data_IF_679795100902
#
_entry.id   IF_679795100902
#
_cell.length_a   1.000
_cell.length_b   1.000
_cell.length_c   1.000
_cell.angle_alpha   90.00
_cell.angle_beta   90.00
_cell.angle_gamma   90.00
#
_symmetry.space_group_name_H-M   'P 1'
#
loop_
_entity.id
_entity.type
_entity.pdbx_description
1 polymer ?
#
# COMPACT_ATOMS: atom_id res chain seq x y z
N UNK A 1 21.01 -9.46 29.09
CA UNK A 1 21.05 -9.87 27.03
C UNK A 1 20.13 -8.69 26.60
N UNK A 2 21.54 -8.10 25.76
CA UNK A 2 20.75 -7.28 24.33
C UNK A 2 20.43 -8.05 23.43
N UNK A 3 18.62 -7.84 23.44
CA UNK A 3 18.35 -8.40 22.28
C UNK A 3 18.52 -7.51 21.20
N UNK A 4 19.22 -8.15 19.89
CA UNK A 4 19.84 -6.83 18.31
C UNK A 4 18.32 -6.53 18.18
N UNK A 5 17.99 -5.22 17.70
CA UNK A 5 16.99 -4.85 17.31
C UNK A 5 16.86 -5.66 15.95
N UNK A 6 15.33 -5.95 15.97
CA UNK A 6 14.34 -6.43 14.30
C UNK A 6 14.87 -5.69 13.37
N UNK A 7 16.12 -5.43 12.85
CA UNK A 7 16.05 -4.70 11.99
C UNK A 7 15.47 -5.12 10.25
N UNK A 8 14.14 -5.56 10.11
CA UNK A 8 13.41 -5.69 9.41
C UNK A 8 12.10 -5.92 9.75
N UNK A 9 10.88 -5.14 8.97
CA UNK A 9 9.44 -5.33 9.18
C UNK A 9 9.21 -6.30 8.51
N UNK A 10 10.10 -7.09 7.56
CA UNK A 10 9.50 -8.41 6.86
C UNK A 10 10.18 -9.44 7.70
N UNK A 11 9.25 -9.94 8.31
CA UNK A 11 9.66 -10.99 9.19
C UNK A 11 10.43 -12.45 8.28
N UNK A 12 9.83 -12.78 7.62
CA UNK A 12 9.67 -13.65 6.64
C UNK A 12 9.30 -13.68 5.43
N UNK A 13 10.75 -14.30 4.24
CA UNK A 13 9.85 -14.12 3.09
C UNK A 13 10.18 -15.62 2.65
N UNK A 14 8.41 -16.19 1.95
CA UNK A 14 9.31 -17.54 1.42
C UNK A 14 8.76 -17.78 -0.33
N UNK A 15 9.33 -18.15 -0.61
CA UNK A 15 9.10 -18.86 -2.21
C UNK A 15 8.15 -19.95 -2.23
N UNK A 16 6.70 -19.29 -2.90
CA UNK A 16 5.92 -20.64 -2.24
C UNK A 16 4.66 -20.42 -3.89
N UNK A 17 5.32 -19.68 -5.16
CA UNK A 17 5.35 -20.09 -6.71
C UNK A 17 4.56 -21.56 -6.78
N UNK A 18 5.36 -22.62 -6.24
CA UNK A 18 4.91 -23.93 -6.65
C UNK A 18 3.59 -24.38 -6.24
N UNK A 19 3.32 -23.53 -5.23
CA UNK A 19 1.95 -24.06 -4.79
C UNK A 19 0.72 -23.18 -5.47
N UNK A 20 1.19 -22.37 -6.03
CA UNK A 20 0.21 -21.54 -7.14
C UNK A 20 -1.23 -21.85 -6.65
N UNK A 21 -1.41 -21.16 -5.22
CA UNK A 21 -2.60 -20.80 -4.93
C UNK A 21 -3.39 -20.02 -5.16
N UNK A 22 -4.95 -20.10 -5.46
CA UNK A 22 -5.85 -19.33 -6.06
C UNK A 22 -6.17 -18.04 -4.60
N UNK A 23 -6.56 -17.31 -5.67
CA UNK A 23 -6.86 -15.66 -4.50
C UNK A 23 -8.13 -16.61 -3.76
N UNK A 24 -8.92 -17.20 -3.61
CA UNK A 24 -9.33 -17.87 -2.65
C UNK A 24 -9.13 -18.69 -1.59
N UNK A 25 -7.95 -19.67 -1.61
CA UNK A 25 -6.99 -19.84 -1.26
C UNK A 25 -6.21 -19.46 -0.39
N UNK A 26 -5.54 -18.29 -0.94
CA UNK A 26 -4.64 -17.14 -0.29
C UNK A 26 -5.83 -16.27 0.82
N UNK A 27 -6.83 -15.90 0.50
CA UNK A 27 -7.74 -15.45 1.11
C UNK A 27 -8.36 -16.44 2.56
N UNK A 28 -8.57 -18.12 2.25
CA UNK A 28 -8.41 -18.65 3.31
C UNK A 28 -7.52 -18.66 4.45
N UNK A 29 -6.34 -18.57 3.82
CA UNK A 29 -5.27 -18.78 4.30
C UNK A 29 -5.04 -17.87 5.18
N UNK A 30 -4.76 -16.62 5.37
CA UNK A 30 -5.00 -15.18 5.69
C UNK A 30 -5.64 -15.22 6.48
N UNK A 31 -7.67 -15.58 6.58
CA UNK A 31 -8.65 -15.64 7.05
C UNK A 31 -7.90 -16.71 8.87
N UNK A 32 -7.14 -18.00 8.55
CA UNK A 32 -6.85 -18.96 9.44
C UNK A 32 -5.52 -18.38 10.29
N UNK A 33 -4.89 -17.33 9.98
CA UNK A 33 -3.41 -16.82 10.12
C UNK A 33 -3.66 -15.19 10.60
N UNK A 34 -4.64 -14.83 11.44
CA UNK A 34 -4.97 -13.22 11.35
C UNK A 34 -4.11 -12.52 12.87
N UNK A 35 -3.17 -13.33 12.90
CA UNK A 35 -2.31 -12.67 13.72
C UNK A 35 -0.80 -12.10 13.34
N UNK A 36 -0.95 -12.81 11.68
CA UNK A 36 0.00 -12.26 10.91
C UNK A 36 -0.58 -11.08 10.03
N UNK A 37 0.65 -10.58 9.14
CA UNK A 37 0.34 -9.48 8.05
C UNK A 37 0.66 -10.70 6.58
N UNK A 38 0.54 -10.92 5.68
CA UNK A 38 0.69 -11.56 4.51
C UNK A 38 0.47 -10.51 3.04
N UNK A 39 1.96 -10.78 2.37
CA UNK A 39 1.20 -10.22 1.18
C UNK A 39 2.10 -11.31 0.13
N UNK A 40 1.60 -11.74 -1.46
CA UNK A 40 2.74 -12.12 -1.95
C UNK A 40 3.14 -11.25 -3.22
N UNK A 41 4.10 -11.37 -3.76
CA UNK A 41 4.92 -10.60 -4.60
C UNK A 41 4.37 -11.39 -6.31
N UNK A 42 5.24 -10.40 -7.30
CA UNK A 42 4.42 -10.78 -8.50
C UNK A 42 5.56 -12.20 -8.95
N UNK A 43 6.79 -12.35 -7.94
CA UNK A 43 7.52 -13.33 -8.63
C UNK A 43 6.55 -14.63 -7.48
N UNK A 44 6.06 -14.65 -7.13
CA UNK A 44 5.29 -15.91 -5.76
C UNK A 44 5.86 -15.66 -4.49
N UNK A 45 6.34 -14.75 -4.22
CA UNK A 45 6.95 -14.87 -2.89
C UNK A 45 5.74 -14.40 -1.90
N UNK A 46 5.73 -15.10 -0.72
CA UNK A 46 5.07 -14.95 0.31
C UNK A 46 5.79 -14.18 1.34
N UNK A 47 5.27 -13.02 1.86
CA UNK A 47 5.69 -11.68 2.60
C UNK A 47 4.92 -11.61 3.62
N UNK A 48 5.55 -12.05 4.97
CA UNK A 48 5.27 -11.97 6.41
C UNK A 48 5.48 -11.01 6.79
N UNK A 49 4.87 -10.04 7.20
CA UNK A 49 5.32 -8.41 8.18
C UNK A 49 5.14 -8.67 9.66
N UNK A 50 5.72 -7.83 10.21
CA UNK A 50 5.56 -7.51 12.16
C UNK A 50 4.81 -6.72 11.61
N UNK A 51 3.63 -6.28 13.08
CA UNK A 51 2.87 -4.71 13.78
C UNK A 51 4.16 -3.84 13.49
N UNK A 52 3.40 -3.09 13.11
CA UNK A 52 4.19 -1.50 13.02
C UNK A 52 4.49 -1.24 14.82
N UNK A 53 5.28 -0.25 14.92
CA UNK A 53 5.29 0.61 16.37
C UNK A 53 4.34 1.58 16.44
N UNK A 54 3.85 2.07 17.86
CA UNK A 54 2.69 3.09 17.48
C UNK A 54 3.32 4.43 16.69
N UNK A 55 4.47 5.16 16.26
CA UNK A 55 4.51 5.96 15.71
C UNK A 55 4.52 5.67 14.06
N UNK A 56 4.68 4.70 13.89
CA UNK A 56 4.35 4.69 12.70
C UNK A 56 3.03 4.83 12.52
N UNK A 57 2.13 4.06 13.35
CA UNK A 57 0.57 3.80 13.59
C UNK A 57 -0.41 5.12 13.51
N UNK A 58 0.22 6.14 14.53
CA UNK A 58 -0.12 7.78 14.68
C UNK A 58 -0.33 8.29 13.06
N UNK A 59 1.34 8.14 12.11
CA UNK A 59 1.37 8.47 10.55
C UNK A 59 0.46 8.17 9.72
N UNK A 60 0.28 6.51 10.25
CA UNK A 60 -1.17 5.89 8.98
C UNK A 60 -1.66 7.15 9.05
N UNK A 61 -2.42 6.47 10.53
CA UNK A 61 -3.70 6.89 11.23
C UNK A 61 -3.99 8.75 10.32
N UNK A 62 -2.99 9.34 10.37
CA UNK A 62 -2.57 11.03 9.41
C UNK A 62 -3.17 10.91 8.44
N UNK A 63 -2.54 10.04 7.66
CA UNK A 63 -2.35 9.67 5.98
C UNK A 63 -4.11 9.36 6.08
N UNK A 64 -4.48 8.39 5.92
CA UNK A 64 -5.87 7.67 5.93
C UNK A 64 -6.88 8.60 6.25
N UNK A 65 -6.84 9.51 7.35
CA UNK A 65 -7.33 10.66 8.07
C UNK A 65 -8.00 11.89 6.59
N UNK A 66 -6.43 12.28 6.39
CA UNK A 66 -6.67 13.15 5.15
C UNK A 66 -7.14 12.45 3.98
N UNK A 67 -6.94 11.10 3.55
CA UNK A 67 -7.23 10.77 2.33
C UNK A 67 -8.96 11.12 2.26
N UNK A 68 -9.02 10.17 3.34
CA UNK A 68 -10.70 9.74 3.41
C UNK A 68 -11.17 11.07 3.21
N UNK A 69 -10.89 12.15 4.29
CA UNK A 69 -11.66 13.63 4.33
C UNK A 69 -11.72 14.17 3.42
N UNK A 70 -10.81 13.74 2.55
CA UNK A 70 -10.88 14.33 0.43
C UNK A 70 -12.10 13.50 -0.27
N UNK A 71 -11.88 12.22 -0.13
CA UNK A 71 -12.40 11.54 -0.52
C UNK A 71 -13.81 11.82 -0.48
N UNK A 72 -14.33 11.92 0.60
CA UNK A 72 -15.61 11.80 1.20
C UNK A 72 -16.43 13.55 0.61
N UNK A 73 -15.53 14.13 0.25
CA UNK A 73 -15.97 15.88 -0.05
C UNK A 73 -16.18 15.76 -1.33
N UNK A 74 -15.09 14.59 -1.95
CA UNK A 74 -14.75 14.69 -3.66
C UNK A 74 -16.14 13.78 -3.92
N UNK A 75 -16.48 13.00 -3.37
CA UNK A 75 -17.69 11.88 -3.92
C UNK A 75 -17.05 11.12 -4.64
N UNK A 76 -15.96 11.12 -5.51
CA UNK A 76 -15.35 10.84 -6.63
C UNK A 76 -14.83 9.43 -7.01
N UNK A 77 -14.21 8.85 -5.75
CA UNK A 77 -13.98 7.77 -5.64
C UNK A 77 -13.93 7.04 -3.54
N UNK A 78 -12.88 6.28 -3.58
CA UNK A 78 -13.25 5.72 -2.45
C UNK A 78 -11.72 5.36 -2.00
N UNK A 79 -11.08 5.38 -0.53
CA UNK A 79 -10.31 5.49 0.05
C UNK A 79 -10.34 4.45 1.12
N UNK A 80 -8.85 3.61 1.33
CA UNK A 80 -9.18 2.41 2.19
C UNK A 80 -8.27 2.23 2.85
N UNK A 81 -7.47 1.60 3.89
CA UNK A 81 -6.46 1.64 4.64
C UNK A 81 -5.50 0.06 4.41
N UNK A 82 -4.75 -0.07 5.23
CA UNK A 82 -3.84 -1.57 5.18
C UNK A 82 -4.00 -2.32 5.50
N UNK A 83 -5.41 -2.84 5.72
CA UNK A 83 -7.09 -3.97 5.22
C UNK A 83 -7.18 -4.66 4.34
N UNK A 84 -7.34 -3.40 3.43
CA UNK A 84 -7.93 -3.49 1.92
C UNK A 84 -6.68 -4.67 1.33
N UNK A 85 -7.02 -5.34 0.53
CA UNK A 85 -6.07 -6.15 -0.03
C UNK A 85 -6.60 -6.30 -1.53
N UNK A 86 -5.40 -6.46 -2.39
CA UNK A 86 -5.94 -6.54 -4.03
C UNK A 86 -5.29 -7.31 -4.81
N UNK A 87 -5.39 -7.97 -6.09
CA UNK A 87 -4.60 -8.85 -6.66
C UNK A 87 -4.52 -8.08 -7.57
N UNK A 88 -3.26 -7.76 -8.57
CA UNK A 88 -2.77 -7.11 -9.25
C UNK A 88 -2.50 -8.21 -10.44
N UNK A 89 -2.52 -7.36 -11.72
CA UNK A 89 -2.49 -8.33 -13.20
C UNK A 89 -1.16 -9.25 -12.96
N UNK A 90 -0.27 -8.80 -12.35
CA UNK A 90 1.00 -10.24 -12.58
C UNK A 90 0.83 -11.03 -11.52
N UNK A 91 -0.31 -11.12 -10.72
CA UNK A 91 -0.54 -12.21 -9.39
C UNK A 91 0.06 -11.74 -8.12
N UNK A 92 0.47 -10.85 -7.68
CA UNK A 92 0.96 -10.09 -6.63
C UNK A 92 -0.77 -9.91 -6.06
N UNK A 93 -0.44 -9.93 -4.80
CA UNK A 93 -1.56 -9.72 -3.67
C UNK A 93 -1.16 -8.92 -2.92
N UNK A 94 -1.30 -7.70 -2.81
CA UNK A 94 -0.89 -6.55 -2.11
C UNK A 94 -1.74 -5.57 -1.04
N UNK A 95 -1.11 -4.88 -0.44
CA UNK A 95 -2.05 -4.05 1.04
C UNK A 95 -0.92 -3.01 1.24
N UNK A 96 -1.13 -1.97 0.41
CA UNK A 96 -0.43 -0.68 1.01
C UNK A 96 -1.09 -0.19 1.37
N UNK A 97 -0.22 0.90 2.37
CA UNK A 97 -0.91 1.45 3.65
C UNK A 97 -1.97 2.37 3.83
N UNK A 98 -2.51 3.07 2.92
CA UNK A 98 -3.61 3.82 2.11
C UNK A 98 -3.65 3.51 0.44
N UNK A 99 -5.06 3.52 0.21
CA UNK A 99 -4.91 3.84 -1.36
C UNK A 99 -6.63 4.15 -1.50
N UNK A 100 -6.73 4.54 -2.79
CA UNK A 100 -7.85 4.84 -3.28
C UNK A 100 -8.23 4.94 -4.91
N UNK A 101 -9.58 4.36 -4.95
CA UNK A 101 -9.81 3.56 -6.07
C UNK A 101 -11.21 4.88 -6.41
N UNK A 102 -11.33 4.92 -7.94
CA UNK A 102 -12.56 5.13 -8.57
C UNK A 102 -13.93 4.63 -8.31
N UNK A 103 -14.79 5.15 -7.84
CA UNK A 103 -15.98 4.86 -7.31
C UNK A 103 -17.11 4.19 -8.20
N UNK A 104 -17.06 4.58 -9.15
CA UNK A 104 -17.33 3.41 -10.51
C UNK A 104 -16.83 2.12 -10.97
N UNK A 105 -15.24 2.11 -10.84
CA UNK A 105 -14.54 1.01 -10.81
C UNK A 105 -14.57 0.24 -9.45
N UNK A 106 -14.87 0.32 -8.40
CA UNK A 106 -15.11 -0.26 -7.24
C UNK A 106 -16.54 -0.79 -7.04
N UNK A 107 -17.69 0.04 -7.37
CA UNK A 107 -19.19 -0.24 -7.81
C UNK A 107 -19.22 -1.33 -8.76
N UNK A 108 -18.39 -1.72 -9.72
CA UNK A 108 -18.22 -2.70 -11.09
C UNK A 108 -17.87 -3.75 -10.32
N UNK A 109 -17.19 -4.10 -9.45
CA UNK A 109 -17.29 -5.08 -8.75
C UNK A 109 -18.26 -5.71 -8.17
N UNK A 110 -18.69 -7.17 -8.13
CA UNK A 110 -19.30 -7.69 -7.50
C UNK A 110 -19.29 -7.65 -6.04
N UNK A 111 -20.87 -8.34 -5.58
CA UNK A 111 -20.67 -8.22 -3.78
C UNK A 111 -19.73 -8.77 -3.65
N UNK A 112 -19.67 -10.45 -4.36
CA UNK A 112 -18.85 -11.55 -3.69
C UNK A 112 -17.33 -11.09 -3.54
N UNK A 113 -16.35 -10.34 -4.91
CA UNK A 113 -15.82 -9.71 -4.86
C UNK A 113 -15.38 -8.88 -4.11
N UNK A 114 -15.81 -7.77 -3.57
CA UNK A 114 -16.12 -6.78 -2.75
C UNK A 114 -15.55 -7.79 -1.21
N UNK A 115 -17.04 -8.72 -1.09
CA UNK A 115 -16.57 -9.11 0.43
C UNK A 115 -15.93 -10.49 1.04
N UNK A 116 -15.62 -11.50 0.11
CA UNK A 116 -15.47 -12.80 0.02
C UNK A 116 -13.98 -13.54 -0.66
N UNK A 117 -13.44 -12.29 -1.21
CA UNK A 117 -12.51 -12.27 -1.81
C UNK A 117 -11.25 -11.19 -1.79
N UNK A 118 -9.96 -11.03 -2.20
CA UNK A 118 -9.10 -10.13 -2.66
C UNK A 118 -9.80 -10.23 -3.94
N UNK A 119 -10.35 -8.42 -3.89
CA UNK A 119 -10.46 -8.48 -5.34
C UNK A 119 -9.69 -8.18 -6.40
N UNK A 120 -9.64 -8.56 -7.83
CA UNK A 120 -8.79 -7.91 -9.06
C UNK A 120 -9.29 -6.82 -9.50
N UNK A 121 -8.64 -6.05 -8.91
CA UNK A 121 -8.84 -4.62 -9.18
C UNK A 121 -7.84 -3.98 -9.01
N UNK A 122 -7.19 -2.83 -9.72
CA UNK A 122 -5.79 -1.99 -9.81
C UNK A 122 -5.99 -0.45 -9.12
N UNK A 123 -5.49 0.06 -7.79
CA UNK A 123 -6.01 1.01 -7.48
C UNK A 123 -5.48 1.92 -8.42
N UNK A 124 -6.36 3.54 -8.32
CA UNK A 124 -6.16 4.36 -8.83
C UNK A 124 -4.66 5.14 -8.63
N UNK A 125 -4.77 5.15 -6.94
CA UNK A 125 -3.61 5.79 -6.16
C UNK A 125 -3.48 5.05 -4.84
N UNK A 126 -1.90 4.62 -4.77
CA UNK A 126 -1.11 4.14 -3.69
C UNK A 126 -0.42 5.08 -2.97
N UNK A 127 -0.22 4.65 -1.49
CA UNK A 127 0.52 5.37 -0.66
C UNK A 127 1.38 4.06 -0.11
N UNK A 128 2.51 4.15 0.01
CA UNK A 128 3.67 3.46 1.13
C UNK A 128 4.18 4.43 2.28
N UNK A 129 3.94 3.96 3.34
CA UNK A 129 5.13 4.58 4.46
C UNK A 129 5.77 3.58 5.15
N UNK A 130 6.79 4.35 5.17
CA UNK A 130 8.35 3.94 5.37
C UNK A 130 8.37 3.40 7.08
N UNK A 131 8.75 2.31 7.44
CA UNK A 131 8.70 1.87 9.15
C UNK A 131 10.25 2.19 9.62
N UNK A 132 10.91 2.48 10.13
CA UNK A 132 11.73 2.37 10.75
C UNK A 132 13.02 0.98 10.46
N UNK A 133 11.81 -0.15 10.65
CA UNK A 133 12.53 -1.80 10.22
C UNK A 133 12.37 -1.89 8.74
N UNK A 134 11.73 -0.64 7.30
CA UNK A 134 11.80 -1.08 6.55
C UNK A 134 13.30 -0.92 5.48
N UNK A 135 13.22 -1.51 4.42
CA UNK A 135 14.59 -1.70 3.52
C UNK A 135 13.76 -0.90 2.54
N UNK A 136 14.11 0.64 2.16
CA UNK A 136 13.43 1.43 1.51
C UNK A 136 14.06 0.76 -0.20
N UNK A 137 14.76 0.47 -0.67
CA UNK A 137 14.84 -0.50 -1.98
C UNK A 137 14.00 -1.49 -2.05
N UNK A 138 13.60 -2.58 -1.28
CA UNK A 138 12.41 -3.20 -0.58
C UNK A 138 11.07 -2.40 -1.25
N UNK A 139 10.87 -1.19 -0.78
CA UNK A 139 9.90 -0.50 -0.99
C UNK A 139 9.54 -0.25 -1.80
N UNK A 140 10.73 0.45 -2.90
CA UNK A 140 11.10 1.45 -4.26
C UNK A 140 10.54 0.01 -4.94
N UNK A 141 10.76 -0.92 -4.97
CA UNK A 141 10.82 -2.25 -5.90
C UNK A 141 8.93 -2.51 -6.27
N UNK A 142 8.60 -2.51 -4.84
CA UNK A 142 7.23 -2.77 -4.70
C UNK A 142 6.43 -1.69 -4.99
N UNK A 143 6.93 -0.14 -5.31
CA UNK A 143 6.38 0.84 -5.86
C UNK A 143 6.58 0.64 -7.32
N UNK A 144 7.74 0.33 -7.74
CA UNK A 144 7.32 0.22 -9.14
C UNK A 144 6.39 -1.17 -9.23
N UNK A 145 6.33 -2.12 -8.99
CA UNK A 145 5.69 -3.08 -9.36
C UNK A 145 4.37 -2.40 -9.29
N UNK A 146 3.67 -1.26 -8.71
CA UNK A 146 2.49 -0.86 -8.39
C UNK A 146 2.35 -0.17 -9.97
N UNK A 147 2.84 0.68 -10.16
CA UNK A 147 3.11 1.17 -11.44
C UNK A 147 3.26 0.58 -12.56
N UNK A 148 3.50 -0.75 -12.91
CA UNK A 148 3.87 -1.78 -13.87
C UNK A 148 2.73 -2.34 -14.18
N UNK A 149 1.82 -2.46 -13.15
CA UNK A 149 0.57 -3.17 -13.15
C UNK A 149 -0.79 -2.36 -13.03
N UNK A 150 -0.54 -1.02 -13.42
CA UNK A 150 -1.70 -0.15 -13.44
C UNK A 150 -2.18 1.05 -12.94
N UNK A 151 -0.68 1.08 -11.56
CA UNK A 151 -1.58 2.19 -10.44
C UNK A 151 -1.43 3.78 -11.17
N UNK A 152 -2.16 4.30 -11.11
CA UNK A 152 -1.70 5.58 -11.72
C UNK A 152 -0.68 7.07 -11.10
N UNK A 153 -0.86 6.65 -9.73
CA UNK A 153 -0.41 7.33 -8.75
C UNK A 153 0.48 6.85 -7.64
N UNK A 154 1.24 6.76 -7.21
CA UNK A 154 1.88 5.73 -6.31
C UNK A 154 2.85 7.52 -5.40
N UNK A 155 2.84 7.12 -3.94
CA UNK A 155 3.61 8.19 -3.07
C UNK A 155 4.53 6.81 -2.09
N UNK A 156 5.96 7.05 -1.81
CA UNK A 156 6.44 6.43 -1.03
C UNK A 156 7.17 7.51 -0.14
N UNK A 157 5.99 7.61 1.54
CA UNK A 157 7.08 8.84 1.79
C UNK A 157 7.70 8.03 2.89
N UNK A 158 9.38 8.36 2.95
CA UNK A 158 9.89 8.46 3.96
C UNK A 158 10.34 9.78 5.16
N UNK A 159 9.72 9.28 6.14
CA UNK A 159 9.88 10.44 7.40
C UNK A 159 11.04 10.37 8.04
N UNK A 160 12.08 9.21 7.76
CA UNK A 160 13.53 9.48 8.38
C UNK A 160 14.48 10.34 7.67
N UNK A 161 14.07 10.18 6.41
CA UNK A 161 15.29 10.84 5.67
C UNK A 161 13.85 12.15 5.16
N UNK A 162 12.75 12.30 5.63
CA UNK A 162 12.13 13.18 5.23
C UNK A 162 11.68 13.70 3.78
N UNK A 163 11.66 12.13 2.65
CA UNK A 163 11.60 12.40 1.07
C UNK A 163 10.30 11.81 0.92
N UNK A 164 9.61 11.77 -0.32
CA UNK A 164 8.79 11.39 -0.71
C UNK A 164 9.09 11.44 -2.45
N UNK A 165 8.76 9.99 -2.69
CA UNK A 165 9.54 9.55 -3.41
C UNK A 165 7.83 9.78 -4.35
N UNK A 166 7.51 9.87 -5.61
CA UNK A 166 6.38 10.35 -6.31
C UNK A 166 6.50 9.52 -7.81
N UNK A 167 5.52 8.61 -7.76
CA UNK A 167 5.76 7.82 -8.94
C UNK A 167 4.94 7.80 -9.98
N UNK A 168 4.72 7.70 -11.28
CA UNK A 168 3.49 8.11 -11.96
C UNK A 168 3.50 7.03 -13.26
N UNK A 169 2.23 6.77 -13.94
CA UNK A 169 1.80 6.06 -14.75
C UNK A 169 2.97 5.84 -16.40
N UNK A 170 3.60 7.02 -16.18
CA UNK A 170 4.72 7.03 -17.27
C UNK A 170 6.11 6.88 -16.68
N UNK A 171 6.14 5.84 -15.80
CA UNK A 171 7.27 5.72 -14.96
C UNK A 171 8.60 6.64 -14.59
N UNK A 172 8.00 7.88 -14.44
CA UNK A 172 8.93 8.88 -14.11
C UNK A 172 9.06 8.68 -12.33
N UNK A 173 10.13 8.70 -11.81
CA UNK A 173 9.91 9.02 -10.21
C UNK A 173 10.51 10.29 -9.61
N UNK A 174 9.93 11.47 -9.33
CA UNK A 174 10.27 12.38 -8.46
C UNK A 174 10.63 12.42 -7.34
N UNK A 175 11.61 12.72 -6.78
CA UNK A 175 11.94 12.50 -5.27
C UNK A 175 12.13 14.27 -4.76
N UNK A 176 10.93 14.37 -3.57
CA UNK A 176 10.71 15.66 -3.00
C UNK A 176 11.75 15.66 -1.73
N UNK A 177 12.52 16.47 -1.32
CA UNK A 177 12.98 16.81 0.06
C UNK A 177 12.41 18.04 0.84
N UNK A 178 11.92 17.13 1.79
CA UNK A 178 11.59 17.91 3.17
C UNK A 178 10.10 18.61 2.80
N UNK A 179 9.49 18.08 1.92
CA UNK A 179 8.31 19.22 1.80
C UNK A 179 6.86 19.31 2.74
N UNK A 180 6.20 20.11 2.85
CA UNK A 180 5.33 20.34 3.73
C UNK A 180 4.18 19.78 3.16
N UNK A 181 3.81 19.62 1.88
CA UNK A 181 2.45 19.16 1.23
C UNK A 181 2.90 18.21 0.04
N UNK A 182 2.50 17.64 -0.37
CA UNK A 182 1.88 16.98 -1.90
C UNK A 182 0.86 16.97 -2.00
N UNK A 183 0.71 17.16 -3.65
CA UNK A 183 -0.42 17.40 -4.13
C UNK A 183 -0.46 15.76 -4.83
N UNK A 184 -2.30 15.32 -4.86
CA UNK A 184 -2.62 14.40 -5.93
C UNK A 184 -2.44 14.46 -7.29
N UNK A 185 -2.12 15.38 -7.73
CA UNK A 185 -2.10 15.51 -9.12
C UNK A 185 -3.35 15.75 -9.91
N UNK A 186 -3.50 15.53 -11.06
CA UNK A 186 -5.06 14.65 -11.80
C UNK A 186 -5.38 13.98 -11.34
N UNK A 187 -4.98 13.06 -10.99
CA UNK A 187 -5.31 11.93 -10.14
C UNK A 187 -5.89 11.83 -8.82
N UNK A 188 -5.75 12.93 -8.04
CA UNK A 188 -6.84 13.37 -7.02
C UNK A 188 -6.94 14.89 -7.07
N UNK A 189 -7.30 14.59 -7.70
CA UNK A 189 -8.05 16.92 -8.02
C UNK A 189 -7.80 16.90 -6.75
N UNK A 190 -7.23 18.15 -6.66
CA UNK A 190 -7.83 18.91 -5.15
C UNK A 190 -7.24 18.52 -4.07
N UNK A 191 -6.32 17.25 -4.35
CA UNK A 191 -5.82 16.70 -2.86
C UNK A 191 -4.32 16.93 -2.59
N UNK A 192 -4.15 17.45 -1.37
CA UNK A 192 -2.96 17.77 -0.98
C UNK A 192 -3.18 17.08 0.64
N UNK A 193 -1.68 16.28 0.40
CA UNK A 193 -1.50 15.93 1.97
C UNK A 193 -0.82 16.33 2.46
N UNK A 194 -0.79 16.86 3.40
CA UNK A 194 -0.30 18.09 4.65
C UNK A 194 0.91 16.91 5.81
N UNK A 195 1.86 17.05 5.42
CA UNK A 195 3.33 16.23 6.01
C UNK A 195 3.99 16.37 7.04
N UNK A 196 3.16 17.81 7.96
CA UNK A 196 3.65 17.97 9.27
C UNK A 196 3.68 17.17 10.23
N UNK A 197 2.49 16.70 10.37
CA UNK A 197 2.12 15.63 11.42
C UNK A 197 3.02 14.04 11.14
N UNK A 198 3.53 13.63 9.75
CA UNK A 198 4.24 12.60 9.67
C UNK A 198 5.39 12.79 9.97
N UNK A 199 6.25 13.91 9.40
CA UNK A 199 7.93 14.49 10.14
C UNK A 199 8.47 13.88 11.09
#
# INVERSE_FOLDING_TARGET
MSVAPIQDSVLLTLDISPLKMTDQQFYEFCRRNQDFRFEIDGTGSLIVTSPGGLETSKRNSEINFQLRLWAEKGKIGLAFECRGMFTLPNGARRSPDAFWILKDRYYALSKEEREERFARIVPDFVIELRSKSDNLRKLQNKMGEYIENGVRLGWLIDPYERRVHIYRADESVEVLENPQKISGEDILSGFELDLTEIW
#
